data_IF_806675349154
#
_entry.id   IF_806675349154
#
_cell.length_a   1.000
_cell.length_b   1.000
_cell.length_c   1.000
_cell.angle_alpha   90.00
_cell.angle_beta   90.00
_cell.angle_gamma   90.00
#
_symmetry.space_group_name_H-M   'P 1'
#
loop_
_entity.id
_entity.type
_entity.pdbx_description
1 polymer ?
#
# COMPACT_ATOMS: atom_id res chain seq x y z
N UNK A 1 -21.36 71.43 -40.52
CA UNK A 1 -21.60 70.13 -39.46
C UNK A 1 -20.76 70.26 -38.29
N UNK A 2 -21.99 70.33 -37.37
CA UNK A 2 -21.59 70.55 -36.10
C UNK A 2 -22.40 69.80 -35.14
N UNK A 3 -21.34 69.19 -34.59
CA UNK A 3 -21.18 68.14 -33.61
C UNK A 3 -21.45 68.12 -32.35
N UNK A 4 -22.69 67.61 -32.05
CA UNK A 4 -23.46 68.41 -30.38
C UNK A 4 -22.62 68.07 -29.54
N UNK A 5 -22.53 69.22 -28.81
CA UNK A 5 -21.55 69.85 -27.57
C UNK A 5 -21.47 68.68 -26.63
N UNK A 6 -22.36 67.72 -26.39
CA UNK A 6 -22.30 66.95 -25.88
C UNK A 6 -21.53 65.72 -25.72
N UNK A 7 -21.12 65.44 -27.16
CA UNK A 7 -20.43 64.22 -27.47
C UNK A 7 -18.77 64.60 -27.59
N UNK A 8 -18.73 65.86 -27.41
CA UNK A 8 -17.60 66.24 -27.33
C UNK A 8 -16.78 66.62 -25.31
N UNK A 9 -17.68 66.69 -25.20
CA UNK A 9 -17.74 66.70 -23.42
C UNK A 9 -17.62 65.42 -22.52
N UNK A 10 -18.38 64.12 -23.03
CA UNK A 10 -18.65 63.20 -22.90
C UNK A 10 -17.01 62.29 -23.25
N UNK A 11 -16.20 62.39 -24.31
CA UNK A 11 -15.02 62.22 -24.53
C UNK A 11 -14.15 62.72 -24.26
N UNK A 12 -13.78 63.84 -23.81
CA UNK A 12 -13.12 64.62 -23.21
C UNK A 12 -12.76 64.05 -21.63
N UNK A 13 -14.25 63.71 -20.81
CA UNK A 13 -14.39 63.09 -19.55
C UNK A 13 -13.66 62.14 -19.47
N UNK A 14 -14.10 60.79 -20.53
CA UNK A 14 -13.51 59.94 -20.83
C UNK A 14 -11.98 59.89 -21.21
N UNK A 15 -11.70 60.86 -21.82
CA UNK A 15 -10.19 60.57 -22.19
C UNK A 15 -9.65 61.35 -20.60
N UNK A 16 -9.88 62.23 -19.86
CA UNK A 16 -9.06 63.07 -18.80
C UNK A 16 -9.40 61.80 -17.67
N UNK A 17 -10.77 61.09 -17.38
CA UNK A 17 -11.14 59.91 -16.16
C UNK A 17 -9.85 58.54 -16.64
N UNK A 18 -9.15 58.57 -17.97
CA UNK A 18 -8.22 57.67 -18.45
C UNK A 18 -6.92 57.86 -18.04
N UNK A 19 -6.77 59.30 -18.18
CA UNK A 19 -5.14 59.92 -18.01
C UNK A 19 -5.15 59.74 -16.55
N UNK A 20 -6.35 60.33 -15.80
CA UNK A 20 -6.29 59.77 -14.29
C UNK A 20 -6.09 58.51 -13.83
N UNK A 21 -6.83 57.77 -14.08
CA UNK A 21 -6.77 56.00 -14.35
C UNK A 21 -5.58 55.55 -14.60
N UNK A 22 -4.83 56.36 -15.73
CA UNK A 22 -3.44 55.77 -16.02
C UNK A 22 -2.55 56.44 -15.49
N UNK A 23 -2.40 57.88 -14.71
CA UNK A 23 -1.57 58.24 -13.69
C UNK A 23 -2.07 57.97 -12.35
N UNK A 24 -3.28 57.27 -12.04
CA UNK A 24 -3.52 56.41 -10.72
C UNK A 24 -3.24 54.66 -10.46
N UNK A 25 -2.78 54.32 -11.56
CA UNK A 25 -2.24 53.01 -11.99
C UNK A 25 -0.99 52.72 -11.55
N UNK A 26 -0.29 53.34 -10.33
CA UNK A 26 0.74 52.96 -9.22
C UNK A 26 1.89 52.74 -9.41
N UNK A 27 1.93 54.25 -8.62
CA UNK A 27 3.39 53.88 -7.90
C UNK A 27 2.75 52.92 -6.74
N UNK A 28 2.93 51.91 -7.07
CA UNK A 28 2.81 50.41 -6.00
C UNK A 28 4.62 51.00 -5.91
N UNK A 29 4.76 51.23 -4.58
CA UNK A 29 6.66 50.70 -3.85
C UNK A 29 6.59 49.64 -4.19
N UNK A 30 6.87 48.78 -4.97
CA UNK A 30 7.78 47.60 -5.38
C UNK A 30 8.70 47.95 -4.45
N UNK A 31 9.06 46.50 -3.69
CA UNK A 31 10.37 47.33 -2.47
C UNK A 31 11.67 47.38 -3.29
N UNK A 32 12.79 47.49 -2.22
CA UNK A 32 14.38 47.36 -2.73
C UNK A 32 14.68 47.31 -4.35
N UNK A 33 13.86 45.53 -5.05
CA UNK A 33 14.16 45.83 -6.10
C UNK A 33 13.65 47.02 -7.02
N UNK A 34 12.72 47.56 -7.22
CA UNK A 34 12.30 48.50 -8.16
C UNK A 34 12.98 50.14 -8.09
N UNK A 35 13.34 50.17 -6.81
CA UNK A 35 14.15 51.63 -6.08
C UNK A 35 15.81 51.06 -6.62
N UNK A 36 16.48 49.71 -6.72
CA UNK A 36 17.24 49.12 -7.12
C UNK A 36 17.38 49.53 -8.59
N UNK A 37 16.35 49.11 -9.46
CA UNK A 37 16.20 49.45 -10.50
C UNK A 37 16.22 50.39 -11.37
N UNK A 38 15.60 51.57 -10.35
CA UNK A 38 15.76 52.96 -10.63
C UNK A 38 17.13 53.46 -10.28
N UNK A 39 17.85 53.22 -9.50
CA UNK A 39 19.09 53.69 -9.69
C UNK A 39 19.71 53.10 -10.75
N UNK A 40 19.78 51.90 -10.99
CA UNK A 40 20.69 51.23 -11.97
C UNK A 40 20.68 51.92 -13.16
N UNK A 41 19.40 52.63 -13.53
CA UNK A 41 19.41 53.04 -14.88
C UNK A 41 19.70 54.45 -14.97
N UNK A 42 20.40 55.28 -13.49
CA UNK A 42 20.32 56.28 -13.19
C UNK A 42 21.87 56.67 -12.43
N UNK A 43 22.68 56.24 -13.30
CA UNK A 43 24.27 56.39 -12.72
C UNK A 43 24.65 57.70 -13.56
N UNK A 44 24.57 58.81 -12.87
CA UNK A 44 25.09 60.14 -13.11
C UNK A 44 26.37 60.41 -13.02
N UNK A 45 27.39 60.19 -13.88
CA UNK A 45 29.36 60.55 -14.04
C UNK A 45 29.17 61.85 -14.47
N UNK A 46 29.76 62.79 -13.21
CA UNK A 46 29.76 64.53 -13.52
C UNK A 46 28.19 64.99 -14.14
N UNK A 47 27.43 64.81 -13.51
CA UNK A 47 26.24 65.48 -14.11
C UNK A 47 25.56 64.67 -15.40
N UNK A 48 26.21 64.10 -15.85
CA UNK A 48 25.85 63.88 -17.69
C UNK A 48 24.86 62.81 -17.40
N UNK A 49 23.82 62.56 -17.84
CA UNK A 49 22.99 61.89 -18.14
C UNK A 49 23.85 60.63 -19.42
N UNK A 50 24.40 59.44 -18.84
CA UNK A 50 25.01 58.36 -19.76
C UNK A 50 24.08 57.52 -19.78
N UNK A 51 23.45 57.35 -21.40
CA UNK A 51 22.44 56.51 -21.91
C UNK A 51 23.30 55.08 -22.25
N UNK A 52 24.78 55.08 -22.29
CA UNK A 52 25.08 53.54 -22.43
C UNK A 52 24.92 52.35 -21.10
N UNK A 53 24.50 51.96 -21.50
CA UNK A 53 24.67 50.54 -20.64
C UNK A 53 25.97 50.17 -20.54
N UNK A 54 26.17 49.37 -19.32
CA UNK A 54 27.71 49.18 -18.99
C UNK A 54 27.90 48.03 -19.59
N UNK A 55 29.21 48.21 -20.15
CA UNK A 55 29.61 47.55 -21.04
C UNK A 55 30.49 46.81 -20.22
N UNK A 56 30.13 45.37 -19.57
CA UNK A 56 31.02 44.58 -18.95
C UNK A 56 31.86 43.76 -20.26
N UNK A 57 33.04 43.47 -19.19
CA UNK A 57 34.50 42.90 -20.25
C UNK A 57 34.30 41.20 -19.84
N UNK A 58 33.23 40.27 -20.64
CA UNK A 58 33.59 38.95 -20.56
C UNK A 58 35.07 38.22 -20.18
N UNK A 59 35.74 38.15 -19.57
CA UNK A 59 36.80 37.77 -19.40
C UNK A 59 36.89 36.07 -19.31
N UNK A 60 37.07 35.23 -20.28
CA UNK A 60 36.67 33.91 -20.49
C UNK A 60 37.15 32.59 -18.84
N UNK A 61 38.21 33.10 -17.90
CA UNK A 61 38.38 32.96 -16.75
C UNK A 61 38.01 33.22 -15.46
N UNK A 62 37.09 32.54 -14.70
CA UNK A 62 36.92 33.42 -13.59
C UNK A 62 38.20 33.67 -12.39
N UNK A 63 38.38 34.84 -11.67
CA UNK A 63 39.11 34.72 -10.97
C UNK A 63 38.57 34.41 -9.69
N UNK A 64 39.03 33.87 -8.80
CA UNK A 64 38.45 33.98 -7.45
C UNK A 64 39.83 35.13 -7.03
N UNK A 65 39.11 35.93 -6.26
CA UNK A 65 39.10 36.77 -5.56
C UNK A 65 40.71 37.46 -4.94
N UNK A 66 41.33 38.02 -6.32
CA UNK A 66 42.44 38.79 -5.68
C UNK A 66 43.11 39.91 -7.04
N UNK A 67 42.32 40.01 -7.65
CA UNK A 67 42.23 41.24 -8.53
C UNK A 67 41.28 42.33 -8.36
N UNK A 68 39.95 42.52 -7.57
CA UNK A 68 39.23 43.56 -7.72
C UNK A 68 40.15 44.80 -6.38
N UNK A 69 39.77 46.09 -7.04
CA UNK A 69 40.35 46.86 -6.04
C UNK A 69 39.38 46.45 -4.88
N UNK A 70 39.31 46.12 -3.32
CA UNK A 70 38.84 45.72 -2.55
C UNK A 70 38.57 47.22 -1.96
N UNK A 71 37.33 47.41 -2.15
CA UNK A 71 35.74 48.89 -1.78
C UNK A 71 36.02 48.99 -0.37
N UNK A 72 37.10 49.17 0.53
CA UNK A 72 37.19 49.16 1.73
C UNK A 72 36.80 49.75 2.80
N UNK A 73 35.74 50.67 2.13
CA UNK A 73 34.27 51.23 2.48
C UNK A 73 32.94 50.37 2.56
N UNK A 74 33.21 49.78 3.88
CA UNK A 74 31.77 49.55 4.49
C UNK A 74 30.71 48.77 3.71
N UNK A 75 31.05 47.62 2.54
CA UNK A 75 30.32 46.92 2.16
C UNK A 75 31.16 45.05 2.66
N UNK A 76 30.42 43.91 3.40
CA UNK A 76 31.40 42.78 3.71
C UNK A 76 31.48 42.35 2.33
N UNK A 77 32.00 41.38 1.78
CA UNK A 77 32.40 40.64 0.42
C UNK A 77 31.13 40.67 -0.84
N UNK A 78 31.31 41.62 -1.71
CA UNK A 78 30.68 42.03 -2.75
C UNK A 78 30.39 40.69 -3.75
N UNK A 79 31.32 39.58 -2.93
CA UNK A 79 30.17 38.14 -3.84
C UNK A 79 28.73 37.57 -3.31
N UNK A 80 27.83 38.55 -2.78
CA UNK A 80 26.53 38.16 -2.19
C UNK A 80 26.06 39.21 -3.97
N UNK A 81 26.51 40.30 -3.42
CA UNK A 81 26.05 41.49 -4.24
C UNK A 81 25.96 41.19 -6.42
N UNK A 82 27.35 40.06 -6.57
CA UNK A 82 27.44 39.72 -7.31
C UNK A 82 27.15 38.38 -8.24
N UNK A 83 26.80 37.72 -6.84
CA UNK A 83 25.71 36.39 -7.31
C UNK A 83 24.64 36.73 -7.61
N UNK A 84 23.82 37.77 -6.79
CA UNK A 84 22.33 38.75 -6.68
C UNK A 84 22.08 38.78 -7.94
N UNK A 85 23.27 40.09 -8.51
CA UNK A 85 22.57 40.56 -9.48
C UNK A 85 23.15 39.20 -11.11
N UNK A 86 23.77 38.62 -11.19
CA UNK A 86 23.98 37.55 -12.05
C UNK A 86 22.85 36.43 -11.95
N UNK A 87 21.51 36.60 -10.44
CA UNK A 87 21.13 35.86 -10.46
C UNK A 87 19.36 36.41 -11.11
N UNK A 88 19.22 37.50 -10.82
CA UNK A 88 18.43 38.74 -11.50
C UNK A 88 18.58 38.92 -12.50
N UNK A 89 19.60 38.83 -13.17
CA UNK A 89 19.73 39.02 -14.55
C UNK A 89 19.68 37.94 -15.78
N UNK A 90 20.13 36.58 -14.92
CA UNK A 90 19.70 35.41 -15.76
C UNK A 90 18.52 35.16 -16.37
N UNK A 91 17.34 35.35 -15.35
CA UNK A 91 16.18 34.90 -15.31
C UNK A 91 15.99 33.79 -15.08
N UNK A 92 16.82 32.56 -15.11
CA UNK A 92 17.15 31.41 -15.38
C UNK A 92 16.65 30.42 -13.73
N UNK A 93 17.04 31.45 -12.68
CA UNK A 93 16.12 31.17 -11.42
C UNK A 93 14.91 30.09 -11.30
N UNK A 94 13.64 30.15 -12.05
CA UNK A 94 12.96 29.05 -11.88
C UNK A 94 13.45 27.90 -12.73
N UNK A 95 14.34 27.76 -13.55
CA UNK A 95 15.10 26.47 -13.93
C UNK A 95 15.71 25.85 -13.11
N UNK A 96 16.61 26.77 -12.12
CA UNK A 96 17.23 26.01 -11.26
C UNK A 96 17.11 25.87 -9.78
N UNK A 97 15.36 26.80 -9.68
CA UNK A 97 14.67 26.14 -8.52
C UNK A 97 13.88 24.69 -8.76
N UNK A 98 13.60 24.62 -9.82
CA UNK A 98 13.00 23.01 -10.51
C UNK A 98 13.71 22.45 -10.25
N UNK A 99 15.15 22.61 -10.74
CA UNK A 99 16.38 21.09 -10.71
C UNK A 99 16.63 21.03 -9.22
N UNK A 100 16.70 22.00 -8.55
CA UNK A 100 17.17 22.22 -6.98
C UNK A 100 15.97 20.98 -6.45
N UNK A 101 14.49 21.52 -6.87
CA UNK A 101 13.57 20.63 -6.01
C UNK A 101 13.24 19.12 -6.83
N UNK A 102 13.57 19.37 -7.88
CA UNK A 102 13.70 17.59 -9.06
C UNK A 102 14.85 17.28 -7.95
N UNK A 103 15.68 17.44 -7.76
CA UNK A 103 17.27 16.64 -6.83
C UNK A 103 16.55 16.39 -5.56
N UNK A 104 16.04 17.28 -5.12
CA UNK A 104 15.48 17.43 -3.46
C UNK A 104 14.08 16.02 -3.36
N UNK A 105 13.42 15.59 -4.35
CA UNK A 105 12.44 15.26 -4.94
C UNK A 105 12.98 13.71 -5.00
N UNK A 106 14.26 13.41 -5.61
CA UNK A 106 14.82 12.38 -5.82
C UNK A 106 15.77 11.76 -4.81
N UNK A 107 16.00 12.96 -3.67
CA UNK A 107 17.03 12.45 -2.58
C UNK A 107 15.92 11.93 -1.56
N UNK A 108 14.76 12.76 -1.80
CA UNK A 108 13.57 11.99 -0.44
C UNK A 108 13.52 10.86 -0.40
N UNK A 109 13.13 10.88 -1.89
CA UNK A 109 12.08 8.90 -2.99
C UNK A 109 13.11 8.17 -2.06
N UNK A 110 14.61 8.03 -2.70
CA UNK A 110 15.64 7.45 -2.06
C UNK A 110 15.72 7.48 -0.68
N UNK A 111 15.49 8.22 0.28
CA UNK A 111 15.30 7.92 1.07
C UNK A 111 14.04 6.77 2.04
N UNK A 112 13.13 7.15 1.55
CA UNK A 112 11.68 6.65 2.12
C UNK A 112 11.99 4.94 1.24
N UNK A 113 12.13 4.53 -0.02
CA UNK A 113 12.82 3.77 -0.30
C UNK A 113 14.02 2.75 0.10
N UNK A 114 14.72 3.30 0.73
CA UNK A 114 15.96 2.76 1.78
C UNK A 114 14.80 2.55 3.12
N UNK A 115 13.99 3.21 3.71
CA UNK A 115 13.50 2.96 4.91
C UNK A 115 12.41 1.90 4.85
N UNK A 116 11.84 1.73 3.40
CA UNK A 116 10.66 0.82 2.88
C UNK A 116 11.73 -0.81 2.82
N UNK A 117 12.69 -0.76 2.51
CA UNK A 117 13.37 -1.87 2.14
C UNK A 117 14.08 -2.92 3.57
N UNK A 118 14.42 -1.26 4.37
CA UNK A 118 14.91 -1.98 5.38
C UNK A 118 13.84 -2.35 6.35
N UNK A 119 12.52 -1.92 6.51
CA UNK A 119 11.39 -2.08 7.25
C UNK A 119 11.05 -3.16 6.65
N UNK A 120 10.91 -4.09 5.37
CA UNK A 120 10.35 -4.88 4.59
C UNK A 120 11.28 -6.78 5.10
N UNK A 121 12.88 -5.90 5.21
CA UNK A 121 13.79 -6.64 5.49
C UNK A 121 13.19 -7.47 6.18
N UNK A 122 13.26 -6.81 7.99
CA UNK A 122 13.17 -6.92 8.86
C UNK A 122 11.48 -7.54 9.22
N UNK A 123 11.00 -7.00 8.96
CA UNK A 123 9.14 -7.54 8.59
C UNK A 123 9.72 -9.05 8.59
N UNK A 124 10.27 -8.92 7.21
CA UNK A 124 10.46 -10.73 6.92
C UNK A 124 11.33 -11.37 7.62
N UNK A 125 12.30 -10.82 8.28
CA UNK A 125 12.78 -12.06 9.22
C UNK A 125 12.07 -12.15 10.38
N UNK A 126 11.15 -11.14 10.82
CA UNK A 126 10.26 -11.67 11.79
C UNK A 126 8.77 -12.49 11.53
N UNK A 127 8.36 -12.76 10.56
CA UNK A 127 7.55 -13.45 9.61
C UNK A 127 8.07 -15.03 9.59
N UNK A 128 7.24 -15.68 9.83
CA UNK A 128 7.73 -17.71 9.91
C UNK A 128 8.28 -17.64 8.54
N UNK A 129 9.84 -18.27 8.20
CA UNK A 129 10.26 -18.89 7.15
C UNK A 129 9.37 -20.59 6.76
N UNK A 130 9.34 -20.65 5.47
CA UNK A 130 9.32 -21.74 5.50
C UNK A 130 10.25 -23.25 5.84
N UNK A 131 9.63 -23.86 7.31
CA UNK A 131 10.75 -24.29 7.71
C UNK A 131 10.87 -25.71 7.13
N UNK A 132 9.91 -26.44 6.27
CA UNK A 132 9.50 -27.99 5.64
C UNK A 132 9.02 -27.09 4.20
N UNK A 133 9.71 -27.76 3.26
CA UNK A 133 8.49 -28.22 1.80
C UNK A 133 7.47 -28.98 2.08
N UNK A 134 6.07 -28.59 2.14
CA UNK A 134 4.54 -29.11 1.90
C UNK A 134 4.78 -29.96 1.31
N UNK A 135 4.68 -31.13 1.99
CA UNK A 135 3.85 -32.51 0.74
C UNK A 135 2.14 -32.17 0.55
N UNK A 136 2.52 -32.36 -0.77
CA UNK A 136 1.41 -32.09 -1.79
C UNK A 136 0.33 -33.31 -1.59
N UNK A 137 0.30 -34.31 -1.37
CA UNK A 137 -0.70 -35.60 -0.84
C UNK A 137 -0.01 -36.31 0.29
N UNK A 138 -0.69 -36.73 1.09
CA UNK A 138 -1.04 -37.72 2.16
C UNK A 138 -1.49 -38.91 1.95
N UNK A 139 -0.48 -40.19 2.10
CA UNK A 139 -1.51 -41.57 1.92
C UNK A 139 -1.31 -41.86 3.48
N UNK A 140 -2.51 -42.55 3.43
CA UNK A 140 -2.85 -43.46 4.87
C UNK A 140 -3.35 -44.24 4.42
N UNK A 141 -3.07 -46.33 5.07
CA UNK A 141 -3.88 -46.94 5.28
C UNK A 141 -4.55 -46.95 6.12
N UNK A 142 -5.92 -47.41 5.52
CA UNK A 142 -7.14 -47.56 6.51
C UNK A 142 -7.66 -48.67 6.64
N UNK A 143 -6.79 -49.82 5.91
CA UNK A 143 -7.22 -51.47 6.30
C UNK A 143 -7.26 -51.79 8.14
N UNK A 144 -6.35 -50.97 8.58
CA UNK A 144 -6.53 -51.47 10.60
C UNK A 144 -7.81 -50.44 10.74
N UNK A 145 -8.38 -49.40 10.58
CA UNK A 145 -9.16 -48.86 10.31
C UNK A 145 -10.57 -49.17 11.14
N UNK A 146 -11.38 -50.11 12.12
CA UNK A 146 -12.77 -50.20 11.54
C UNK A 146 -13.80 -49.33 11.37
N UNK A 147 -15.05 -50.09 11.17
CA UNK A 147 -15.87 -48.70 10.61
C UNK A 147 -16.60 -48.52 12.05
N UNK A 148 -16.69 -47.26 12.17
CA UNK A 148 -17.36 -46.37 13.60
C UNK A 148 -16.23 -45.99 13.72
N UNK A 149 -15.19 -45.81 13.57
CA UNK A 149 -13.59 -45.34 14.31
C UNK A 149 -13.27 -43.51 13.36
N UNK A 150 -12.56 -42.62 14.69
CA UNK A 150 -11.73 -41.96 13.56
C UNK A 150 -10.13 -42.31 14.18
N UNK A 151 -9.55 -41.93 12.89
CA UNK A 151 -7.58 -41.54 13.11
C UNK A 151 -7.65 -40.43 13.28
N UNK A 152 -7.10 -39.72 14.39
CA UNK A 152 -5.88 -38.48 13.96
C UNK A 152 -4.83 -38.34 13.99
N UNK A 153 -4.56 -37.34 12.74
CA UNK A 153 -2.69 -37.57 12.13
C UNK A 153 -3.12 -36.22 12.00
N UNK A 154 -1.47 -35.94 11.88
CA UNK A 154 -1.11 -34.62 11.28
C UNK A 154 -0.56 -34.42 10.32
N UNK A 155 -0.65 -33.20 9.66
CA UNK A 155 -0.52 -33.07 7.87
C UNK A 155 -0.15 -31.85 7.44
N UNK A 156 1.16 -31.33 7.14
CA UNK A 156 1.93 -30.17 7.32
C UNK A 156 1.63 -29.36 8.62
N UNK A 157 1.64 -29.75 9.54
CA UNK A 157 1.11 -29.45 11.13
C UNK A 157 -0.14 -28.93 10.93
N UNK A 158 -1.18 -28.99 10.52
CA UNK A 158 -2.37 -29.19 10.80
C UNK A 158 -2.72 -30.52 11.07
N UNK A 159 -3.53 -30.80 12.27
CA UNK A 159 -4.36 -32.33 12.61
C UNK A 159 -5.67 -32.31 11.54
N UNK A 160 -5.41 -33.24 11.06
CA UNK A 160 -6.78 -33.65 10.60
C UNK A 160 -7.32 -35.24 11.37
N UNK A 161 -8.68 -35.18 11.00
CA UNK A 161 -9.47 -36.65 11.24
C UNK A 161 -9.93 -37.23 10.28
N UNK A 162 -9.70 -38.23 10.30
CA UNK A 162 -9.67 -39.88 9.12
C UNK A 162 -11.06 -40.45 9.85
N UNK A 163 -12.25 -40.19 9.57
CA UNK A 163 -13.37 -41.60 10.38
C UNK A 163 -13.86 -41.86 9.27
N UNK A 164 -14.16 -43.15 9.67
CA UNK A 164 -14.45 -44.33 8.33
C UNK A 164 -15.63 -44.54 9.33
N UNK A 165 -17.17 -44.11 8.34
CA UNK A 165 -18.37 -44.03 8.89
C UNK A 165 -19.42 -45.40 8.34
N UNK A 166 -19.62 -45.83 9.19
CA UNK A 166 -20.81 -47.02 8.80
C UNK A 166 -21.76 -46.69 8.15
N UNK A 167 -22.05 -47.38 7.44
CA UNK A 167 -23.71 -47.53 6.60
C UNK A 167 -25.19 -46.60 6.89
N UNK A 168 -25.00 -46.87 8.63
CA UNK A 168 -25.78 -47.00 9.59
C UNK A 168 -25.73 -45.24 10.40
N UNK A 169 -24.55 -45.39 10.47
CA UNK A 169 -24.14 -44.03 10.91
C UNK A 169 -24.52 -42.61 9.50
N UNK A 170 -24.03 -43.15 8.76
CA UNK A 170 -24.64 -41.94 7.47
C UNK A 170 -25.78 -41.94 7.09
N UNK A 171 -26.71 -43.09 7.10
CA UNK A 171 -28.20 -43.11 7.19
C UNK A 171 -28.41 -42.08 8.13
N UNK A 172 -28.42 -42.71 9.41
CA UNK A 172 -28.85 -41.52 10.87
C UNK A 172 -28.32 -40.00 10.58
N UNK A 173 -26.90 -39.80 9.83
CA UNK A 173 -26.63 -37.90 9.78
C UNK A 173 -27.36 -37.21 9.06
N UNK A 174 -27.54 -38.01 7.41
CA UNK A 174 -28.34 -37.19 6.62
C UNK A 174 -30.42 -37.58 7.10
N UNK A 175 -30.41 -38.06 8.23
CA UNK A 175 -32.13 -38.11 8.16
C UNK A 175 -32.04 -36.74 9.30
N UNK A 176 -30.75 -35.96 9.75
CA UNK A 176 -31.06 -35.14 10.72
C UNK A 176 -31.13 -33.84 9.99
N UNK A 177 -32.61 -33.38 10.64
CA UNK A 177 -33.05 -31.75 10.30
C UNK A 177 -31.85 -30.99 9.70
N UNK A 178 -32.24 -30.30 8.57
CA UNK A 178 -31.53 -29.16 8.13
C UNK A 178 -31.89 -28.02 9.04
N UNK A 179 -32.38 -28.13 9.56
CA UNK A 179 -33.01 -26.71 10.48
C UNK A 179 -31.82 -26.29 11.41
N UNK A 180 -31.17 -27.07 12.25
CA UNK A 180 -30.13 -27.69 13.08
C UNK A 180 -28.38 -27.31 12.61
N UNK A 181 -28.29 -26.97 10.87
CA UNK A 181 -27.06 -26.37 10.61
C UNK A 181 -27.15 -25.47 11.00
N UNK A 182 -26.23 -24.85 11.38
CA UNK A 182 -25.72 -23.50 11.71
C UNK A 182 -25.16 -22.57 10.04
N UNK A 183 -24.12 -23.72 9.66
CA UNK A 183 -23.56 -23.39 8.44
C UNK A 183 -24.24 -24.59 7.27
N UNK A 184 -24.62 -23.66 6.55
CA UNK A 184 -25.50 -24.28 5.26
C UNK A 184 -25.11 -25.00 3.87
N UNK A 185 -23.92 -23.84 3.84
CA UNK A 185 -22.93 -23.50 2.89
C UNK A 185 -22.34 -24.81 2.38
N UNK A 186 -21.54 -25.02 3.36
CA UNK A 186 -20.43 -25.63 3.82
C UNK A 186 -20.93 -27.09 2.60
N UNK A 187 -20.07 -27.73 1.51
CA UNK A 187 -20.34 -29.35 1.08
C UNK A 187 -19.31 -30.17 1.62
N UNK A 188 -20.08 -31.13 1.91
CA UNK A 188 -19.01 -32.17 2.77
C UNK A 188 -19.47 -33.08 1.48
N UNK A 189 -18.20 -33.78 1.15
CA UNK A 189 -18.18 -34.88 0.18
C UNK A 189 -17.43 -36.24 1.28
N UNK A 190 -18.17 -37.64 0.68
CA UNK A 190 -17.88 -38.55 1.64
C UNK A 190 -17.39 -39.77 0.31
N UNK A 191 -16.02 -39.83 0.35
CA UNK A 191 -15.18 -40.82 -0.21
C UNK A 191 -15.76 -42.58 -0.30
N UNK A 192 -16.14 -42.99 -1.60
CA UNK A 192 -16.79 -44.22 -1.00
C UNK A 192 -15.20 -45.68 -0.75
N UNK A 193 -15.44 -46.04 0.26
CA UNK A 193 -14.80 -47.38 0.79
C UNK A 193 -15.24 -48.85 0.46
N UNK A 194 -16.60 -48.71 -0.23
CA UNK A 194 -17.61 -50.12 -0.64
C UNK A 194 -18.37 -50.37 0.41
N UNK A 195 -18.10 -50.77 2.11
CA UNK A 195 -19.00 -51.39 2.80
C UNK A 195 -18.99 -49.86 4.05
N UNK A 196 -18.21 -49.25 3.64
CA UNK A 196 -18.14 -48.14 4.34
C UNK A 196 -17.85 -46.39 3.85
N UNK A 197 -18.18 -45.60 4.07
CA UNK A 197 -17.78 -44.38 3.78
C UNK A 197 -16.83 -43.82 4.45
N UNK A 198 -16.08 -43.12 3.89
CA UNK A 198 -14.54 -41.99 4.63
C UNK A 198 -15.01 -40.73 4.46
N UNK A 199 -14.74 -40.49 5.63
CA UNK A 199 -14.79 -38.40 5.70
C UNK A 199 -13.39 -37.93 6.07
N UNK A 200 -12.51 -37.08 5.51
CA UNK A 200 -11.29 -36.55 5.71
C UNK A 200 -11.75 -35.23 6.22
N UNK A 201 -11.35 -34.46 7.43
CA UNK A 201 -11.86 -32.73 7.91
C UNK A 201 -10.86 -32.79 8.61
N UNK A 202 -10.74 -31.81 8.77
CA UNK A 202 -9.46 -30.66 9.67
C UNK A 202 -9.90 -31.11 11.20
N UNK A 203 -9.11 -31.60 11.93
CA UNK A 203 -9.59 -31.46 13.25
C UNK A 203 -9.46 -29.84 14.32
N UNK A 204 -9.40 -28.70 13.69
CA UNK A 204 -9.60 -27.90 14.30
C UNK A 204 -10.66 -27.19 13.99
N UNK A 205 -11.72 -26.54 15.34
CA UNK A 205 -12.53 -26.01 15.61
C UNK A 205 -12.17 -24.62 15.00
N UNK A 206 -13.70 -24.54 14.26
CA UNK A 206 -13.83 -23.06 13.10
C UNK A 206 -14.07 -22.02 14.56
N UNK A 207 -14.40 -22.62 16.07
CA UNK A 207 -14.20 -20.92 16.49
C UNK A 207 -12.71 -20.33 16.65
N UNK A 208 -11.80 -21.15 17.52
CA UNK A 208 -10.85 -20.51 18.07
C UNK A 208 -9.63 -21.27 17.77
N UNK A 209 -10.02 -22.53 17.45
CA UNK A 209 -8.99 -23.48 16.95
C UNK A 209 -8.81 -24.62 18.05
N UNK A 210 -9.00 -24.72 19.11
CA UNK A 210 -9.27 -26.03 19.78
C UNK A 210 -9.08 -27.19 18.83
N UNK A 211 -8.89 -29.03 19.62
CA UNK A 211 -9.40 -29.86 18.72
C UNK A 211 -10.65 -30.20 19.24
N UNK A 212 -11.55 -30.05 18.51
CA UNK A 212 -12.52 -31.19 18.81
C UNK A 212 -12.33 -32.67 19.31
N UNK A 213 -13.12 -33.24 20.77
CA UNK A 213 -13.09 -34.58 20.75
C UNK A 213 -13.84 -35.76 20.24
N UNK A 214 -13.67 -36.70 19.85
CA UNK A 214 -14.78 -37.56 18.81
C UNK A 214 -15.87 -38.23 19.58
N UNK A 215 -16.77 -38.61 19.25
CA UNK A 215 -17.73 -38.82 19.88
C UNK A 215 -18.93 -38.91 21.19
N UNK A 216 -18.32 -37.96 21.28
CA UNK A 216 -19.13 -36.42 22.10
C UNK A 216 -20.02 -35.87 21.59
N UNK A 217 -21.50 -35.67 22.78
CA UNK A 217 -22.37 -35.17 22.59
C UNK A 217 -23.63 -35.57 21.97
N UNK A 218 -24.69 -34.55 21.84
CA UNK A 218 -25.87 -35.06 21.23
C UNK A 218 -25.96 -35.81 20.05
N UNK A 219 -24.82 -35.56 19.25
CA UNK A 219 -24.98 -35.92 17.84
C UNK A 219 -23.74 -37.59 17.45
N UNK A 220 -23.06 -37.52 19.06
CA UNK A 220 -21.89 -38.53 18.68
C UNK A 220 -20.96 -38.06 17.60
N UNK A 221 -20.50 -37.26 17.24
CA UNK A 221 -19.74 -36.64 16.05
C UNK A 221 -18.66 -36.13 17.00
N UNK A 222 -18.44 -34.42 17.70
CA UNK A 222 -17.34 -34.25 18.54
C UNK A 222 -17.59 -33.33 18.73
N UNK A 223 -17.19 -32.97 19.89
CA UNK A 223 -17.13 -31.83 20.86
C UNK A 223 -15.71 -31.36 21.04
N UNK A 224 -15.93 -29.73 20.96
CA UNK A 224 -15.07 -28.85 21.31
C UNK A 224 -15.07 -28.36 23.00
N UNK A 225 -14.70 -28.70 23.88
CA UNK A 225 -14.32 -28.84 25.30
C UNK A 225 -13.81 -27.26 25.75
N UNK A 226 -13.59 -26.38 24.64
CA UNK A 226 -12.80 -25.37 24.88
C UNK A 226 -14.16 -24.29 25.35
N UNK A 227 -15.39 -24.47 24.28
CA UNK A 227 -16.82 -23.52 24.30
C UNK A 227 -17.86 -24.37 24.23
N UNK A 228 -17.74 -25.54 24.41
CA UNK A 228 -19.04 -26.48 24.07
C UNK A 228 -19.35 -26.67 22.69
N UNK A 229 -18.36 -26.39 21.91
CA UNK A 229 -18.90 -26.58 20.13
C UNK A 229 -19.41 -27.82 20.00
N UNK A 230 -20.69 -28.21 19.61
CA UNK A 230 -20.76 -29.58 19.30
C UNK A 230 -21.37 -29.68 17.42
N UNK A 231 -20.21 -30.70 16.72
CA UNK A 231 -20.53 -31.03 15.35
C UNK A 231 -20.96 -32.59 15.29
N UNK A 232 -21.72 -32.74 14.46
CA UNK A 232 -22.34 -33.98 14.00
C UNK A 232 -21.54 -34.51 13.07
N UNK A 233 -21.73 -36.12 13.05
CA UNK A 233 -20.37 -37.32 12.43
C UNK A 233 -20.01 -36.78 10.96
N UNK A 234 -20.31 -35.75 10.46
CA UNK A 234 -19.91 -35.43 9.07
C UNK A 234 -18.85 -33.72 8.99
N UNK A 235 -18.57 -33.48 10.79
CA UNK A 235 -18.72 -32.33 10.95
C UNK A 235 -18.58 -30.79 10.78
N UNK A 236 -20.02 -31.19 10.86
CA UNK A 236 -21.53 -30.11 10.89
C UNK A 236 -21.36 -29.67 11.96
N UNK A 237 -21.11 -28.44 12.45
CA UNK A 237 -21.44 -27.40 13.26
C UNK A 237 -23.37 -27.63 14.17
N UNK A 238 -23.70 -28.23 15.37
CA UNK A 238 -25.04 -28.40 15.38
C UNK A 238 -25.52 -27.27 16.56
N UNK A 239 -24.17 -26.79 17.18
CA UNK A 239 -24.36 -26.20 18.44
C UNK A 239 -23.33 -25.33 18.77
N UNK A 240 -23.30 -24.34 19.37
CA UNK A 240 -22.07 -23.72 20.18
C UNK A 240 -21.78 -22.45 19.55
N UNK A 241 -20.37 -21.89 20.40
CA UNK A 241 -20.17 -20.13 18.98
C UNK A 241 -19.61 -20.58 18.08
N UNK A 242 -19.29 -21.81 17.68
CA UNK A 242 -18.65 -22.03 16.38
C UNK A 242 -20.03 -22.44 14.92
N UNK A 243 -19.65 -21.12 14.28
CA UNK A 243 -20.69 -21.02 12.99
C UNK A 243 -20.37 -21.59 11.92
N UNK A 244 -19.43 -21.96 11.40
CA UNK A 244 -18.45 -22.96 10.17
C UNK A 244 -18.43 -24.47 10.99
N UNK A 245 -18.71 -25.22 9.68
CA UNK A 245 -18.14 -26.54 9.83
C UNK A 245 -16.68 -27.19 9.56
N UNK A 246 -16.48 -28.06 10.37
CA UNK A 246 -15.11 -28.53 9.93
C UNK A 246 -14.45 -28.44 8.38
N UNK A 247 -13.79 -27.92 8.64
CA UNK A 247 -13.29 -27.69 6.78
C UNK A 247 -13.04 -28.98 6.33
N UNK A 248 -13.95 -29.32 5.09
CA UNK A 248 -13.52 -30.81 4.12
C UNK A 248 -12.12 -30.38 3.76
N UNK A 249 -11.43 -31.93 3.70
CA UNK A 249 -10.43 -31.80 3.16
C UNK A 249 -10.46 -32.97 1.78
N UNK A 250 -9.95 -32.85 0.73
CA UNK A 250 -10.50 -33.22 -0.47
C UNK A 250 -9.53 -34.49 -0.08
N UNK A 251 -10.46 -36.06 -0.82
CA UNK A 251 -9.89 -36.71 -0.35
C UNK A 251 -10.37 -37.83 -1.53
N UNK A 252 -9.79 -39.32 -1.87
CA UNK A 252 -9.65 -40.44 -2.53
C UNK A 252 -9.32 -41.64 -2.20
N UNK A 253 -10.61 -42.60 -2.55
CA UNK A 253 -10.14 -43.76 -1.70
C UNK A 253 -9.54 -44.56 -3.13
N UNK A 254 -8.44 -45.49 -2.46
CA UNK A 254 -8.26 -46.57 -3.43
C UNK A 254 -7.71 -47.74 -2.64
N UNK A 255 -8.47 -48.80 -2.92
CA UNK A 255 -8.07 -50.01 -2.25
C UNK A 255 -8.61 -49.52 -0.40
N UNK A 256 -7.36 -50.19 -0.19
CA UNK A 256 -7.49 -49.90 1.20
C UNK A 256 -6.92 -48.38 1.81
N UNK A 257 -5.90 -47.60 0.67
CA UNK A 257 -5.44 -46.45 1.04
C UNK A 257 -6.19 -45.40 0.86
N UNK A 258 -6.37 -44.43 1.69
CA UNK A 258 -6.78 -42.59 1.20
C UNK A 258 -5.69 -42.27 1.01
N UNK A 259 -5.56 -41.25 -0.23
CA UNK A 259 -5.26 -40.31 -0.52
C UNK A 259 -5.88 -39.45 -0.48
N UNK A 260 -5.01 -38.35 0.22
CA UNK A 260 -5.14 -36.85 1.13
C UNK A 260 -4.99 -35.93 -0.43
N UNK A 261 -5.34 -35.08 -0.65
CA UNK A 261 -5.06 -34.26 -1.79
C UNK A 261 -5.09 -32.93 -1.26
N UNK A 262 -4.10 -31.92 -1.85
CA UNK A 262 -3.60 -30.76 -1.18
C UNK A 262 -5.14 -29.89 -0.85
N UNK A 263 -5.12 -29.34 0.03
CA UNK A 263 -5.81 -28.26 0.29
C UNK A 263 -5.45 -26.78 -0.54
N UNK A 264 -6.44 -26.57 -0.99
CA UNK A 264 -6.25 -25.46 -1.74
C UNK A 264 -6.43 -24.19 -0.71
N UNK A 265 -5.25 -23.20 -0.08
CA UNK A 265 -5.12 -22.23 0.94
C UNK A 265 -5.70 -21.22 -0.67
N UNK A 266 -6.74 -20.28 -0.32
CA UNK A 266 -7.20 -19.17 -1.02
C UNK A 266 -5.77 -18.01 -0.81
N UNK A 267 -5.44 -18.27 0.53
CA UNK A 267 -4.41 -16.89 0.48
C UNK A 267 -3.18 -17.54 0.89
N UNK A 268 -2.28 -18.43 0.25
CA UNK A 268 -1.15 -19.15 0.00
C UNK A 268 -0.27 -18.00 -1.02
N UNK A 269 0.70 -17.52 -0.40
CA UNK A 269 1.62 -17.03 -1.31
C UNK A 269 1.93 -18.00 -1.70
N UNK A 270 1.78 -18.27 -3.61
CA UNK A 270 2.70 -18.66 -4.53
C UNK A 270 3.71 -18.45 -4.21
N UNK A 271 4.72 -19.66 -4.01
CA UNK A 271 6.06 -19.72 -4.25
C UNK A 271 6.85 -19.21 -5.54
N UNK A 272 5.91 -18.57 -5.99
CA UNK A 272 6.13 -17.78 -7.51
C UNK A 272 6.55 -16.21 -7.44
N UNK A 273 7.35 -16.05 -6.05
CA UNK A 273 8.07 -14.43 -6.14
C UNK A 273 9.14 -14.52 -5.67
N UNK A 274 10.29 -15.58 -6.67
CA UNK A 274 11.57 -14.74 -6.60
C UNK A 274 12.69 -15.55 -7.68
N UNK A 275 11.85 -15.05 -9.13
CA UNK A 275 13.14 -15.10 -9.91
C UNK A 275 13.17 -13.48 -10.59
#
# INVERSE_FOLDING_TARGET
MLVPKNLVWTSMKNQIAKQQLLAAQQKRSFGIIQEYNERKNKKLINNVLCTEEAKFWVTSSRPSNFGDPIDTKTKVDNWFDENRLWNEESKDYEIKRAQIYMLQGFVLSSYVLGVKTVITCLYQQMITRTRYIRDSYKELDISELPPGEVLQTSWNGELIFVRRLTLTEVKDTNSLPDSTLLDKQSVTSLSDAGNSNILVCSAICTHLGCIPVPYLGAYKGWVCLCHGSVYDKFGRVRQGPAQNNLPYINNSVYGPVVCIEEQIFPNEPSIFLYI
#
